data_IF_273878684280
#
_entry.id   IF_273878684280
#
_cell.length_a   1.000
_cell.length_b   1.000
_cell.length_c   1.000
_cell.angle_alpha   90.00
_cell.angle_beta   90.00
_cell.angle_gamma   90.00
#
_symmetry.space_group_name_H-M   'P 1'
#
loop_
_entity.id
_entity.type
_entity.pdbx_description
1 polymer ?
#
# COMPACT_ATOMS: atom_id res chain seq x y z
N UNK A 1 24.48 2.93 24.37
CA UNK A 1 23.06 2.79 25.83
C UNK A 1 23.93 1.36 26.46
N UNK A 2 23.72 0.75 27.43
CA UNK A 2 24.23 0.14 28.10
C UNK A 2 23.12 -1.27 27.31
N UNK A 3 23.87 -2.42 27.44
CA UNK A 3 23.53 -3.52 27.55
C UNK A 3 22.84 -4.27 28.11
N UNK A 4 21.35 -4.05 27.99
CA UNK A 4 20.85 -4.79 29.14
C UNK A 4 20.40 -5.88 29.06
N UNK A 5 20.84 -7.12 29.70
CA UNK A 5 20.50 -8.36 29.79
C UNK A 5 19.59 -9.03 28.84
N UNK A 6 19.70 -9.89 28.42
CA UNK A 6 18.44 -9.93 27.63
C UNK A 6 17.27 -11.28 28.96
N UNK A 7 15.96 -10.99 28.55
CA UNK A 7 15.25 -12.33 28.97
C UNK A 7 15.56 -13.60 28.72
N UNK A 8 14.73 -14.62 29.40
CA UNK A 8 14.90 -15.37 28.65
C UNK A 8 14.10 -16.09 27.46
N UNK A 9 13.07 -15.52 27.34
CA UNK A 9 12.33 -15.35 26.38
C UNK A 9 12.88 -15.11 24.88
N UNK A 10 14.22 -13.25 24.86
CA UNK A 10 14.77 -12.81 24.41
C UNK A 10 16.12 -13.80 24.03
N UNK A 11 16.94 -14.53 24.91
CA UNK A 11 17.38 -15.64 24.70
C UNK A 11 16.96 -16.77 23.54
N UNK A 12 16.25 -16.96 23.92
CA UNK A 12 15.48 -18.37 23.19
C UNK A 12 14.90 -17.80 21.89
N UNK A 13 14.38 -16.46 21.87
CA UNK A 13 14.30 -16.31 20.15
C UNK A 13 15.83 -16.16 19.46
N UNK A 14 16.64 -15.60 20.32
CA UNK A 14 17.89 -15.34 19.72
C UNK A 14 19.02 -16.79 19.32
N UNK A 15 18.78 -18.04 20.10
CA UNK A 15 19.00 -19.54 20.09
C UNK A 15 18.72 -20.01 18.27
N UNK A 16 17.21 -19.62 18.63
CA UNK A 16 16.36 -20.10 17.37
C UNK A 16 16.32 -19.37 16.17
N UNK A 17 17.16 -18.08 16.41
CA UNK A 17 17.68 -17.36 14.76
C UNK A 17 18.47 -17.47 14.44
N UNK A 18 19.75 -18.17 15.69
CA UNK A 18 21.12 -18.44 15.04
C UNK A 18 20.86 -20.27 14.33
N UNK A 19 19.80 -21.23 14.65
CA UNK A 19 19.83 -22.35 14.35
C UNK A 19 19.38 -22.20 12.68
N UNK A 20 18.69 -20.94 12.11
CA UNK A 20 17.97 -20.67 10.90
C UNK A 20 16.50 -20.84 10.77
N UNK A 21 15.94 -20.70 12.23
CA UNK A 21 14.42 -21.64 11.93
C UNK A 21 13.58 -20.50 11.58
N UNK A 22 12.65 -20.77 10.95
CA UNK A 22 11.56 -19.59 11.00
C UNK A 22 10.77 -19.55 11.93
N UNK A 23 10.58 -17.53 12.42
CA UNK A 23 10.68 -17.51 13.88
C UNK A 23 9.16 -16.72 13.76
N UNK A 24 8.29 -16.97 14.53
CA UNK A 24 7.16 -15.80 14.71
C UNK A 24 7.47 -15.83 16.15
N UNK A 25 7.39 -13.94 16.91
CA UNK A 25 7.58 -13.58 17.79
C UNK A 25 6.69 -12.65 18.28
N UNK A 26 5.45 -13.23 19.10
CA UNK A 26 4.68 -12.79 19.87
C UNK A 26 5.08 -11.87 20.60
N UNK A 27 4.89 -10.42 20.33
CA UNK A 27 5.10 -9.54 21.83
C UNK A 27 4.06 -8.38 22.00
N UNK A 28 3.91 -8.35 23.21
CA UNK A 28 2.61 -6.68 23.88
C UNK A 28 3.48 -5.93 23.48
N UNK A 29 2.64 -4.72 23.73
CA UNK A 29 2.83 -3.41 23.41
C UNK A 29 3.79 -2.97 24.82
N UNK A 30 4.89 -2.00 24.76
CA UNK A 30 6.12 -2.00 25.66
C UNK A 30 7.23 -3.36 25.67
N UNK A 31 7.05 -4.40 25.58
CA UNK A 31 7.40 -5.83 25.50
C UNK A 31 8.68 -5.85 24.91
N UNK A 32 9.09 -4.36 24.53
CA UNK A 32 10.65 -4.75 23.77
C UNK A 32 10.96 -5.29 22.43
N UNK A 33 9.62 -5.27 21.37
CA UNK A 33 9.90 -6.05 20.02
C UNK A 33 10.84 -5.51 19.38
N UNK A 34 11.67 -4.43 19.33
CA UNK A 34 12.38 -3.77 18.22
C UNK A 34 13.93 -3.81 18.83
N UNK A 35 13.64 -4.39 20.12
CA UNK A 35 15.14 -4.51 21.18
C UNK A 35 15.43 -5.74 21.02
N UNK A 36 14.12 -6.72 21.04
CA UNK A 36 14.41 -7.89 20.69
C UNK A 36 15.19 -8.31 19.43
N UNK A 37 14.23 -7.92 17.92
CA UNK A 37 15.03 -7.70 16.74
C UNK A 37 16.35 -7.26 16.57
N UNK A 38 16.46 -6.26 17.46
CA UNK A 38 18.04 -5.89 17.19
C UNK A 38 19.17 -6.52 17.89
N UNK A 39 18.64 -7.61 19.15
CA UNK A 39 19.60 -8.68 19.27
C UNK A 39 19.71 -9.48 18.33
N UNK A 40 18.63 -10.29 18.04
CA UNK A 40 19.03 -10.85 16.57
C UNK A 40 19.64 -10.58 15.51
N UNK A 41 19.41 -9.48 15.20
CA UNK A 41 20.79 -8.52 14.23
C UNK A 41 21.77 -8.90 14.47
N UNK A 42 22.32 -8.79 16.04
CA UNK A 42 23.78 -8.41 16.13
C UNK A 42 24.41 -9.89 16.52
N UNK A 43 23.24 -11.01 16.42
CA UNK A 43 23.60 -12.40 16.69
C UNK A 43 24.19 -12.95 15.27
N UNK A 44 23.96 -12.28 14.26
CA UNK A 44 24.70 -13.25 13.64
C UNK A 44 25.75 -11.85 12.39
N UNK A 45 26.31 -12.00 11.64
CA UNK A 45 27.19 -11.30 10.95
C UNK A 45 26.58 -11.79 8.99
N UNK A 46 25.53 -12.47 9.40
CA UNK A 46 24.67 -12.34 7.85
C UNK A 46 24.24 -11.02 7.27
N UNK A 47 24.30 -10.63 6.11
CA UNK A 47 23.12 -9.94 5.81
C UNK A 47 21.89 -9.91 5.81
N UNK A 48 20.75 -8.97 6.64
CA UNK A 48 19.48 -8.79 6.67
C UNK A 48 18.82 -7.79 6.34
N UNK A 49 17.36 -8.18 6.47
CA UNK A 49 16.58 -6.60 5.90
C UNK A 49 15.58 -6.91 7.54
N UNK A 50 15.41 -5.12 7.72
CA UNK A 50 14.16 -4.79 8.66
C UNK A 50 13.37 -4.35 7.96
N UNK A 51 11.99 -4.73 7.95
CA UNK A 51 10.89 -3.74 7.44
C UNK A 51 10.23 -3.29 8.48
N UNK A 52 9.71 -2.20 8.34
CA UNK A 52 9.35 -1.23 8.99
C UNK A 52 8.00 -0.33 8.54
N UNK A 53 6.74 -0.67 9.42
CA UNK A 53 5.86 0.04 8.94
C UNK A 53 5.73 2.06 8.13
N UNK A 54 6.39 2.56 8.76
CA UNK A 54 6.53 4.20 8.23
C UNK A 54 8.09 4.50 8.52
N UNK A 55 8.05 5.60 8.30
CA UNK A 55 9.72 5.63 7.59
C UNK A 55 10.02 6.37 8.96
N UNK A 56 9.53 6.79 9.76
CA UNK A 56 10.55 7.40 11.13
C UNK A 56 10.62 6.28 12.00
N UNK A 57 10.13 5.02 11.91
CA UNK A 57 10.41 3.81 12.40
C UNK A 57 11.31 2.79 11.91
N UNK A 58 11.69 3.37 10.11
CA UNK A 58 12.65 2.80 9.60
C UNK A 58 14.17 3.39 9.71
N UNK A 59 13.82 5.10 10.24
CA UNK A 59 15.39 5.56 10.87
C UNK A 59 15.84 5.48 11.97
N UNK A 60 14.32 5.11 13.12
CA UNK A 60 14.99 4.53 14.59
C UNK A 60 15.49 3.91 14.46
N UNK A 61 15.10 2.92 13.77
CA UNK A 61 15.52 1.57 13.65
C UNK A 61 16.95 1.37 12.87
N UNK A 62 17.25 1.79 12.02
CA UNK A 62 19.04 2.64 11.37
C UNK A 62 20.04 2.48 12.35
N UNK A 63 19.28 3.24 13.20
CA UNK A 63 20.26 3.79 13.90
C UNK A 63 21.07 2.57 15.00
N UNK A 64 19.54 1.88 15.32
CA UNK A 64 19.92 1.37 16.87
C UNK A 64 20.54 -0.30 15.97
N UNK A 65 20.01 -0.91 14.76
CA UNK A 65 20.63 -2.12 14.02
C UNK A 65 22.13 -2.19 13.74
N UNK A 66 22.63 -3.02 13.53
CA UNK A 66 24.25 -3.41 13.31
C UNK A 66 24.11 -2.91 11.82
N UNK A 67 25.23 -3.00 11.06
CA UNK A 67 25.57 -2.07 9.95
C UNK A 67 25.15 -3.42 8.53
N UNK A 68 24.71 -4.49 9.11
CA UNK A 68 24.61 -5.41 8.39
C UNK A 68 23.10 -5.77 8.12
N UNK A 69 22.43 -4.74 8.27
CA UNK A 69 20.70 -5.13 8.45
C UNK A 69 20.47 -3.59 8.33
N UNK A 70 19.65 -3.70 7.01
CA UNK A 70 19.15 -2.34 6.03
C UNK A 70 17.72 -2.60 6.39
N UNK A 71 17.53 -0.95 6.91
CA UNK A 71 16.26 -0.87 7.57
C UNK A 71 15.37 -0.11 6.46
N UNK A 72 14.18 -0.77 6.09
CA UNK A 72 13.38 0.17 5.14
C UNK A 72 12.14 0.00 5.03
N UNK A 73 11.13 0.31 4.08
CA UNK A 73 9.55 0.52 4.15
C UNK A 73 8.92 -0.79 3.18
N UNK A 74 8.21 -1.12 2.97
CA UNK A 74 7.42 -1.96 1.93
C UNK A 74 7.25 -0.78 0.43
N UNK A 75 7.15 0.50 1.03
CA UNK A 75 7.09 1.86 -0.11
C UNK A 75 8.66 2.16 -0.38
N UNK A 76 9.44 2.07 -0.08
CA UNK A 76 11.28 2.49 0.00
C UNK A 76 11.52 1.26 -1.47
N UNK A 77 11.36 0.13 -0.90
CA UNK A 77 11.73 -1.08 -1.93
C UNK A 77 10.75 -1.52 -2.87
N UNK A 78 9.44 -1.17 -2.60
CA UNK A 78 8.57 -0.73 -4.13
C UNK A 78 8.91 0.12 -5.05
N UNK A 79 9.10 1.21 -4.12
CA UNK A 79 9.80 2.65 -5.12
C UNK A 79 11.17 2.31 -5.66
N UNK A 80 12.17 1.46 -5.23
CA UNK A 80 13.28 0.90 -5.92
C UNK A 80 13.11 0.34 -6.68
N UNK A 81 12.40 -0.73 -6.76
CA UNK A 81 12.00 -1.41 -7.98
C UNK A 81 11.01 -1.17 -8.95
N UNK A 82 10.48 -0.59 -8.96
CA UNK A 82 9.10 -0.02 -9.78
C UNK A 82 8.88 1.13 -10.33
N UNK A 83 8.73 2.14 -8.47
CA UNK A 83 7.82 3.23 -8.42
C UNK A 83 8.73 4.65 -9.30
N UNK A 84 10.29 4.30 -9.19
CA UNK A 84 10.77 5.42 -9.80
C UNK A 84 10.63 6.29 -11.44
N UNK A 85 10.05 5.07 -11.66
CA UNK A 85 9.54 5.10 -13.60
C UNK A 85 8.49 6.05 -12.99
N UNK A 86 7.89 5.91 -12.13
CA UNK A 86 6.35 7.32 -12.27
C UNK A 86 6.67 8.50 -11.82
N UNK A 87 7.89 8.95 -11.25
CA UNK A 87 8.60 9.98 -10.46
C UNK A 87 8.06 11.32 -10.55
N UNK A 88 7.70 11.17 -12.17
CA UNK A 88 7.63 12.51 -12.94
C UNK A 88 6.12 12.98 -12.65
N UNK A 89 5.20 11.66 -12.30
CA UNK A 89 3.53 11.62 -12.23
C UNK A 89 3.59 12.43 -11.08
N UNK A 90 4.35 11.44 -10.34
CA UNK A 90 4.09 12.20 -8.44
C UNK A 90 4.23 13.15 -8.07
N UNK A 91 5.25 13.71 -8.46
CA UNK A 91 6.10 15.45 -8.67
C UNK A 91 4.84 16.33 -9.31
N UNK A 92 3.29 15.94 -10.07
CA UNK A 92 2.86 16.49 -10.81
C UNK A 92 1.62 17.54 -9.85
N UNK A 93 0.99 18.43 -10.49
CA UNK A 93 0.47 19.28 -9.70
C UNK A 93 -1.03 18.33 -9.72
N UNK A 94 -1.84 18.87 -8.56
CA UNK A 94 -3.34 18.16 -8.50
C UNK A 94 -4.25 18.53 -9.82
N UNK A 95 -4.82 17.37 -10.30
CA UNK A 95 -5.63 17.56 -11.33
C UNK A 95 -7.18 17.59 -10.71
N UNK A 96 -7.89 18.55 -11.54
CA UNK A 96 -9.13 18.59 -11.32
C UNK A 96 -9.94 17.34 -11.76
N UNK A 97 -10.97 16.82 -10.75
CA UNK A 97 -11.75 15.36 -11.71
C UNK A 97 -12.50 16.11 -12.38
N UNK A 98 -13.08 17.10 -12.97
CA UNK A 98 -13.69 17.43 -13.73
C UNK A 98 -12.67 17.36 -15.31
N UNK A 99 -11.69 17.48 -14.96
CA UNK A 99 -10.42 17.48 -16.26
C UNK A 99 -10.34 15.78 -16.27
N UNK A 100 -9.99 15.12 -14.93
CA UNK A 100 -9.68 13.99 -15.07
C UNK A 100 -11.22 12.67 -15.60
N UNK A 101 -12.29 13.33 -15.39
CA UNK A 101 -13.39 12.83 -15.92
C UNK A 101 -13.20 12.83 -17.61
N UNK A 102 -12.78 14.11 -17.94
CA UNK A 102 -12.72 14.46 -19.86
C UNK A 102 -11.83 13.48 -20.07
N UNK A 103 -10.26 13.10 -19.36
CA UNK A 103 -9.33 12.68 -19.49
C UNK A 103 -9.06 11.24 -20.26
N UNK A 104 -10.36 10.38 -18.97
CA UNK A 104 -10.81 9.02 -18.90
C UNK A 104 -11.97 8.79 -19.96
N UNK A 105 -12.67 9.85 -20.38
CA UNK A 105 -14.03 9.70 -21.49
C UNK A 105 -14.97 9.33 -20.81
N UNK A 106 -14.96 9.50 -18.97
CA UNK A 106 -16.44 9.74 -18.39
C UNK A 106 -16.73 10.73 -18.51
N UNK A 107 -18.36 10.61 -19.22
CA UNK A 107 -19.28 11.55 -19.80
C UNK A 107 -20.80 11.56 -19.35
N UNK A 108 -21.01 10.22 -18.77
CA UNK A 108 -22.38 9.66 -18.99
C UNK A 108 -22.37 10.61 -17.48
N UNK A 109 -24.45 9.94 -17.48
CA UNK A 109 -25.27 10.69 -15.99
C UNK A 109 -26.06 9.69 -15.57
N UNK A 110 -26.01 8.82 -14.64
CA UNK A 110 -26.80 7.73 -13.95
C UNK A 110 -27.66 8.12 -13.13
N UNK A 111 -28.34 7.35 -12.98
CA UNK A 111 -29.46 8.14 -11.88
C UNK A 111 -29.70 6.45 -10.84
N UNK A 112 -29.27 6.23 -9.71
CA UNK A 112 -29.59 5.32 -8.82
C UNK A 112 -30.07 5.49 -7.63
N UNK A 113 -31.53 4.58 -7.33
CA UNK A 113 -32.37 5.34 -6.26
C UNK A 113 -32.79 6.46 -6.73
N UNK A 114 -32.63 7.29 -5.23
CA UNK A 114 -32.73 8.86 -5.64
C UNK A 114 -31.46 9.93 -6.03
N UNK A 115 -30.64 9.18 -6.31
CA UNK A 115 -29.30 9.68 -6.37
C UNK A 115 -28.82 9.78 -7.83
N UNK A 116 -29.03 11.31 -8.49
CA UNK A 116 -28.03 11.90 -9.98
C UNK A 116 -26.27 11.66 -9.84
N UNK A 117 -26.02 10.92 -10.43
CA UNK A 117 -24.77 10.94 -10.40
C UNK A 117 -23.87 11.30 -12.03
N UNK A 118 -23.15 12.27 -11.83
CA UNK A 118 -22.60 13.29 -12.80
C UNK A 118 -21.05 12.79 -13.24
N UNK A 119 -20.75 12.93 -14.36
CA UNK A 119 -19.34 12.50 -14.70
C UNK A 119 -18.18 12.91 -13.76
N UNK A 120 -18.05 14.06 -12.81
CA UNK A 120 -17.30 14.13 -11.81
C UNK A 120 -17.26 13.30 -10.87
N UNK A 121 -18.42 12.88 -10.63
CA UNK A 121 -18.55 12.00 -9.16
C UNK A 121 -18.32 10.62 -9.60
N UNK A 122 -18.85 10.06 -10.80
CA UNK A 122 -18.62 8.78 -11.24
C UNK A 122 -17.03 8.82 -11.22
N UNK A 123 -16.22 9.68 -11.57
CA UNK A 123 -14.38 9.81 -11.83
C UNK A 123 -14.09 9.83 -10.24
N UNK A 124 -14.66 10.47 -8.96
CA UNK A 124 -14.41 10.39 -8.01
C UNK A 124 -14.11 8.78 -6.99
N UNK A 125 -15.71 8.06 -7.37
CA UNK A 125 -16.41 6.74 -7.14
C UNK A 125 -15.11 5.99 -7.89
N UNK A 126 -15.05 6.39 -8.53
CA UNK A 126 -14.08 5.10 -9.25
C UNK A 126 -12.59 5.09 -9.26
N UNK A 127 -11.97 6.29 -8.58
CA UNK A 127 -10.68 6.82 -8.17
C UNK A 127 -10.32 6.21 -6.50
N UNK A 128 -11.84 6.02 -6.32
CA UNK A 128 -11.74 5.67 -4.52
C UNK A 128 -11.99 4.37 -4.79
N UNK A 129 -12.85 3.94 -6.11
CA UNK A 129 -12.79 2.10 -5.77
C UNK A 129 -11.01 1.86 -6.66
N UNK A 130 -9.93 2.37 -6.75
CA UNK A 130 -8.71 1.87 -7.13
C UNK A 130 -8.09 2.31 -5.72
N UNK A 131 -8.14 3.27 -5.51
CA UNK A 131 -7.76 3.38 -3.94
C UNK A 131 -7.85 2.27 -2.59
N UNK A 132 -9.23 2.26 -2.87
CA UNK A 132 -9.51 0.36 -2.23
C UNK A 132 -9.06 -0.62 -2.49
N UNK A 133 -8.86 -0.61 -3.70
CA UNK A 133 -8.16 -1.99 -4.28
C UNK A 133 -6.55 -1.98 -4.20
N UNK A 134 -5.68 -0.95 -3.79
CA UNK A 134 -4.58 -0.31 -3.78
C UNK A 134 -4.34 -0.83 -2.11
N UNK A 135 -5.51 -0.71 -1.11
CA UNK A 135 -5.13 -1.26 -0.01
C UNK A 135 -5.63 -2.88 0.64
N UNK A 136 -6.27 -3.14 -0.57
CA UNK A 136 -6.22 -4.50 -0.38
C UNK A 136 -5.60 -5.71 -0.60
N UNK A 137 -5.77 -6.76 -0.17
CA UNK A 137 -4.49 -8.12 -0.70
C UNK A 137 -4.92 -8.82 -2.00
N UNK A 138 -5.90 -8.09 -2.60
CA UNK A 138 -6.98 -8.65 -4.09
C UNK A 138 -5.88 -8.47 -5.49
N UNK A 139 -6.16 -10.09 -5.72
CA UNK A 139 -5.07 -9.69 -6.92
C UNK A 139 -5.76 -8.56 -8.20
N UNK A 140 -7.04 -8.64 -8.13
CA UNK A 140 -7.95 -7.73 -9.41
C UNK A 140 -8.91 -7.07 -8.78
N UNK A 141 -9.52 -5.41 -9.60
CA UNK A 141 -10.46 -5.21 -9.38
C UNK A 141 -11.94 -5.81 -9.12
N UNK A 142 -12.44 -5.60 -8.07
CA UNK A 142 -13.98 -6.60 -7.68
C UNK A 142 -14.85 -5.50 -7.23
N UNK A 143 -16.28 -5.81 -6.93
CA UNK A 143 -17.30 -4.94 -6.70
C UNK A 143 -16.73 -4.42 -5.30
N UNK A 144 -16.68 -5.27 -4.27
CA UNK A 144 -16.27 -5.05 -2.88
C UNK A 144 -14.81 -3.73 -2.98
N UNK A 145 -14.29 -3.55 -3.84
CA UNK A 145 -13.80 -2.03 -3.58
C UNK A 145 -14.40 -0.96 -3.76
N UNK A 146 -15.77 -1.19 -4.32
CA UNK A 146 -16.28 0.47 -4.92
C UNK A 146 -16.97 0.40 -3.58
N UNK A 147 -16.93 1.71 -3.26
CA UNK A 147 -17.03 2.39 -1.74
C UNK A 147 -18.78 2.91 -1.79
N UNK A 148 -19.58 2.45 -0.73
CA UNK A 148 -20.68 2.97 -0.85
C UNK A 148 -20.96 4.77 -0.44
N UNK A 149 -20.94 4.82 -1.11
CA UNK A 149 -21.68 6.72 -1.13
C UNK A 149 -22.48 6.95 -0.24
N UNK A 150 -22.50 8.24 0.20
CA UNK A 150 -23.79 8.40 1.36
C UNK A 150 -25.11 8.29 0.35
N UNK A 151 -26.35 7.89 0.74
CA UNK A 151 -27.18 7.98 -0.34
C UNK A 151 -27.70 6.96 -1.49
N UNK A 152 -26.64 5.79 -1.28
CA UNK A 152 -26.95 4.53 -1.80
C UNK A 152 -26.54 3.83 -0.67
N UNK A 153 -27.82 2.91 -0.16
CA UNK A 153 -27.81 1.80 1.33
C UNK A 153 -28.44 0.67 0.99
N UNK A 154 -29.16 0.40 -0.28
CA UNK A 154 -29.21 -0.60 -0.97
C UNK A 154 -28.47 -1.51 -1.43
N UNK A 155 -28.20 -2.85 -0.95
CA UNK A 155 -27.17 -3.58 -1.73
C UNK A 155 -27.76 -3.62 -3.70
N UNK A 156 -28.79 -3.47 -3.81
CA UNK A 156 -29.21 -3.68 -5.22
C UNK A 156 -29.17 -2.59 -6.16
N UNK A 157 -28.94 -0.83 -5.07
CA UNK A 157 -28.34 0.15 -5.57
C UNK A 157 -27.13 0.31 -5.68
N UNK A 158 -25.95 -0.13 -4.97
CA UNK A 158 -24.55 -0.55 -4.43
C UNK A 158 -24.50 -1.20 -5.67
N UNK A 159 -24.64 -2.54 -5.84
CA UNK A 159 -24.59 -3.61 -7.29
C UNK A 159 -24.42 -2.27 -8.50
N UNK A 160 -25.56 -1.80 -9.07
CA UNK A 160 -25.82 -1.23 -9.72
C UNK A 160 -24.64 -0.07 -10.21
N UNK A 161 -24.42 0.60 -9.18
CA UNK A 161 -23.06 1.43 -9.07
C UNK A 161 -22.05 0.50 -9.41
N UNK A 162 -21.91 -0.29 -8.98
CA UNK A 162 -20.33 -0.90 -9.49
C UNK A 162 -20.38 -1.95 -10.73
N UNK A 163 -20.95 -1.97 -10.95
CA UNK A 163 -20.84 -2.41 -13.02
C UNK A 163 -20.72 -1.36 -13.69
N UNK A 164 -21.41 0.02 -13.21
CA UNK A 164 -21.37 0.99 -13.53
C UNK A 164 -19.65 1.60 -13.45
N UNK A 165 -19.42 1.51 -12.38
CA UNK A 165 -18.02 2.22 -11.64
C UNK A 165 -16.61 1.26 -12.33
N UNK A 166 -16.90 0.33 -12.13
CA UNK A 166 -15.82 -0.94 -12.41
C UNK A 166 -14.99 -0.68 -13.40
N UNK A 167 -15.89 -0.49 -14.55
CA UNK A 167 -14.93 -0.43 -15.99
C UNK A 167 -14.40 0.97 -15.83
N UNK A 168 -14.42 1.44 -15.21
CA UNK A 168 -13.88 3.37 -15.13
C UNK A 168 -13.00 3.64 -14.24
N UNK A 169 -12.94 2.49 -13.28
CA UNK A 169 -11.77 1.97 -12.55
C UNK A 169 -10.97 0.79 -13.13
N UNK A 170 -11.11 0.08 -13.76
CA UNK A 170 -9.87 -0.81 -14.20
C UNK A 170 -9.23 0.16 -15.67
N UNK A 171 -10.29 1.12 -16.04
CA UNK A 171 -9.25 2.14 -17.40
C UNK A 171 -8.54 3.26 -16.77
N UNK A 172 -8.46 3.33 -15.59
CA UNK A 172 -7.92 3.88 -14.25
C UNK A 172 -6.28 3.77 -14.32
N UNK A 173 -6.95 2.26 -13.51
CA UNK A 173 -5.62 1.40 -13.28
C UNK A 173 -4.61 0.99 -14.48
N UNK A 174 -5.53 0.85 -15.61
CA UNK A 174 -4.49 0.33 -16.56
C UNK A 174 -3.56 1.64 -17.07
N UNK A 175 -4.30 2.94 -16.81
CA UNK A 175 -3.74 4.10 -17.21
C UNK A 175 -2.37 4.35 -16.14
N UNK A 176 -2.75 4.10 -15.13
CA UNK A 176 -1.59 4.19 -13.66
C UNK A 176 -0.34 3.00 -14.16
N UNK A 177 -0.86 2.02 -14.21
CA UNK A 177 0.25 1.43 -15.05
C UNK A 177 0.85 1.82 -16.08
N UNK A 178 0.43 2.43 -16.79
CA UNK A 178 1.56 2.97 -17.91
C UNK A 178 2.14 4.12 -17.43
N UNK A 179 3.96 3.85 -17.28
CA UNK A 179 4.87 4.59 -17.20
C UNK A 179 5.34 5.72 -18.08
N UNK A 180 5.29 5.67 -19.35
CA UNK A 180 5.09 6.62 -20.61
C UNK A 180 4.15 7.72 -20.14
N UNK A 181 3.28 6.78 -20.80
CA UNK A 181 2.34 7.92 -21.15
C UNK A 181 0.94 7.91 -20.84
N UNK A 182 0.96 7.57 -19.09
CA UNK A 182 -0.30 7.51 -18.16
C UNK A 182 -0.78 8.89 -17.83
N UNK A 183 -1.61 9.73 -17.79
CA UNK A 183 -2.22 10.89 -17.22
C UNK A 183 -2.55 10.87 -16.19
N UNK A 184 -3.10 10.25 -15.22
CA UNK A 184 -3.90 9.95 -14.16
C UNK A 184 -3.16 10.70 -12.83
N UNK A 185 -3.24 11.54 -12.22
CA UNK A 185 -2.22 11.44 -10.95
C UNK A 185 -2.00 10.28 -10.44
N UNK A 186 -0.43 10.08 -10.66
CA UNK A 186 0.35 8.91 -9.56
C UNK A 186 0.69 9.21 -8.02
N UNK A 187 0.54 8.12 -7.23
CA UNK A 187 0.50 7.93 -5.65
C UNK A 187 1.59 7.02 -4.76
N UNK A 188 2.02 7.16 -3.70
CA UNK A 188 2.88 6.05 -3.72
C UNK A 188 2.15 4.63 -3.58
N UNK A 189 0.76 4.79 -3.26
CA UNK A 189 0.01 3.46 -2.96
C UNK A 189 0.09 2.32 -4.44
N UNK A 190 0.20 3.62 -5.23
CA UNK A 190 -0.34 2.51 -6.92
C UNK A 190 1.20 2.02 -6.89
N UNK A 191 2.63 2.80 -7.34
CA UNK A 191 3.10 1.59 -7.24
C UNK A 191 3.21 0.83 -6.28
N UNK A 192 3.23 0.55 -5.27
CA UNK A 192 3.31 -0.05 -4.30
C UNK A 192 2.26 -1.55 -4.54
N UNK A 193 1.06 -1.24 -4.98
CA UNK A 193 -0.04 -2.10 -5.38
C UNK A 193 0.84 -3.04 -6.99
N UNK A 194 1.04 -1.85 -7.94
CA UNK A 194 2.10 -2.87 -8.67
C UNK A 194 3.15 -3.66 -8.13
N UNK A 195 3.52 -3.11 -7.34
CA UNK A 195 4.76 -3.71 -6.73
C UNK A 195 4.80 -5.33 -6.41
N UNK A 196 3.22 -5.52 -5.03
CA UNK A 196 2.84 -6.66 -4.75
C UNK A 196 2.68 -7.85 -5.89
N UNK A 197 1.76 -7.06 -6.69
CA UNK A 197 1.08 -7.81 -8.20
C UNK A 197 2.13 -8.47 -9.02
N UNK A 198 3.60 -7.66 -8.93
CA UNK A 198 4.44 -8.06 -10.27
C UNK A 198 5.86 -9.42 -9.24
N UNK A 199 5.43 -9.33 -7.56
CA UNK A 199 6.24 -10.18 -7.25
C UNK A 199 5.59 -10.54 -5.61
N UNK A 200 4.45 -11.82 -6.24
CA UNK A 200 3.91 -12.52 -5.02
C UNK A 200 4.78 -13.22 -4.13
#
# INVERSE_FOLDING_TARGET
>A
MPLRRPTPEQDAAVEAFRRGDDLVLQAGAGTGKTTTLTMLAAASRRRGRYLAFNKSIAQEAQRRFPGNVVCSTAHSLAFQAVGHRFQDRMDRPRMATAKLAQLLKIDMRVTIGARKLHPPTLCSIARDTVQQYCYSADDVLTHQHVPWPKGISEEHEHDQLAQIVLPMAERMWTDLQDPDRGKVPFKHDHYLKIWFTLYP
#
